data_IF_469142601171
#
_entry.id   IF_469142601171
#
_cell.length_a   1.000
_cell.length_b   1.000
_cell.length_c   1.000
_cell.angle_alpha   90.00
_cell.angle_beta   90.00
_cell.angle_gamma   90.00
#
_symmetry.space_group_name_H-M   'P 1'
#
loop_
_entity.id
_entity.type
_entity.pdbx_description
1 polymer ?
#
# COMPACT_ATOMS: atom_id res chain seq x y z
N UNK A 1 -14.50 -17.08 -24.39
CA UNK A 1 -14.26 -15.42 -23.43
C UNK A 1 -12.92 -15.37 -23.07
N UNK A 2 -11.91 -15.29 -23.30
CA UNK A 2 -10.33 -15.48 -22.87
C UNK A 2 -10.38 -14.32 -21.88
N UNK A 3 -10.41 -14.52 -20.59
CA UNK A 3 -10.27 -14.19 -19.48
C UNK A 3 -9.18 -13.54 -19.48
N UNK A 4 -9.12 -12.39 -20.32
CA UNK A 4 -7.33 -11.48 -20.01
C UNK A 4 -6.74 -10.96 -18.42
N UNK A 5 -6.26 -12.13 -17.45
CA UNK A 5 -5.40 -11.80 -16.25
C UNK A 5 -4.68 -10.30 -16.63
N UNK A 6 -5.42 -9.38 -15.72
CA UNK A 6 -4.65 -8.51 -15.44
C UNK A 6 -3.20 -8.20 -15.24
N UNK A 7 -2.04 -7.95 -15.84
CA UNK A 7 -0.78 -8.63 -15.14
C UNK A 7 0.01 -6.77 -14.62
N UNK A 8 -0.51 -6.78 -13.39
CA UNK A 8 0.15 -6.35 -12.14
C UNK A 8 1.63 -5.95 -12.30
N UNK A 9 2.02 -7.19 -12.10
CA UNK A 9 4.00 -7.07 -12.69
C UNK A 9 4.29 -6.34 -13.16
N UNK A 10 3.91 -6.37 -14.52
CA UNK A 10 4.59 -6.00 -15.73
C UNK A 10 4.14 -4.64 -15.46
N UNK A 11 3.37 -3.79 -14.93
CA UNK A 11 2.93 -2.20 -14.73
C UNK A 11 3.50 -1.79 -13.26
N UNK A 12 4.27 -2.64 -12.78
CA UNK A 12 4.98 -2.21 -11.07
C UNK A 12 6.36 -1.90 -11.89
N UNK A 13 6.83 -2.93 -12.54
CA UNK A 13 8.24 -2.63 -13.64
C UNK A 13 8.72 -1.60 -14.65
N UNK A 14 7.56 -2.01 -15.32
CA UNK A 14 7.21 -0.48 -16.10
C UNK A 14 7.71 0.68 -15.14
N UNK A 15 6.70 1.06 -14.19
CA UNK A 15 6.94 2.31 -13.18
C UNK A 15 8.44 2.26 -12.95
N UNK A 16 8.87 1.20 -12.17
CA UNK A 16 9.95 0.82 -11.48
C UNK A 16 11.25 1.70 -12.49
N UNK A 17 10.86 1.40 -13.66
CA UNK A 17 12.30 1.76 -14.76
C UNK A 17 12.12 3.77 -14.70
N UNK A 18 10.78 3.54 -14.69
CA UNK A 18 10.80 5.54 -14.48
C UNK A 18 11.31 6.42 -13.85
N UNK A 19 11.23 5.87 -12.42
CA UNK A 19 12.09 6.27 -11.52
C UNK A 19 13.45 6.31 -11.33
N UNK A 20 13.96 7.09 -10.93
CA UNK A 20 15.61 7.64 -10.42
C UNK A 20 15.97 6.63 -9.33
N UNK A 21 17.36 5.97 -9.50
CA UNK A 21 17.62 5.18 -8.79
C UNK A 21 17.71 5.50 -7.26
N UNK A 22 17.97 4.50 -6.30
CA UNK A 22 17.41 4.31 -5.23
C UNK A 22 16.16 5.10 -4.74
N UNK A 23 15.50 4.57 -5.00
CA UNK A 23 14.09 5.16 -5.02
C UNK A 23 12.81 4.23 -4.32
N UNK A 24 12.01 5.29 -3.53
CA UNK A 24 11.13 4.29 -3.17
C UNK A 24 9.85 5.13 -3.31
N UNK A 25 8.30 4.19 -3.98
CA UNK A 25 7.01 4.58 -4.32
C UNK A 25 6.10 4.29 -3.16
N UNK A 26 5.75 5.09 -2.78
CA UNK A 26 4.48 4.68 -1.54
C UNK A 26 2.98 5.37 -1.83
N UNK A 27 2.04 4.55 -2.18
CA UNK A 27 0.26 4.65 -2.49
C UNK A 27 0.11 4.62 -1.33
N UNK A 28 -1.22 5.32 -0.62
CA UNK A 28 -2.51 4.68 0.04
C UNK A 28 -3.19 4.18 -0.65
N UNK A 29 -4.00 3.45 -0.27
CA UNK A 29 -5.74 3.29 -0.64
C UNK A 29 -6.58 4.53 -0.19
N UNK A 30 -7.48 4.13 -0.58
CA UNK A 30 -8.90 5.12 -0.65
C UNK A 30 -9.22 4.72 0.93
N UNK A 31 -10.18 5.83 1.33
CA UNK A 31 -10.66 4.98 2.58
C UNK A 31 -12.26 4.98 2.43
N UNK A 32 -13.17 4.17 3.17
CA UNK A 32 -14.61 4.08 3.40
C UNK A 32 -15.32 5.38 3.33
N UNK A 33 -16.23 5.68 2.79
CA UNK A 33 -16.75 7.11 2.68
C UNK A 33 -18.27 6.85 3.14
N UNK A 34 -18.57 7.77 4.77
CA UNK A 34 -19.64 7.37 5.22
C UNK A 34 -20.85 8.00 3.64
N UNK A 35 -22.22 7.75 4.05
CA UNK A 35 -22.98 8.24 3.51
C UNK A 35 -23.98 9.31 4.20
N UNK A 36 -24.30 8.24 5.59
CA UNK A 36 -25.30 8.70 6.34
C UNK A 36 -25.12 8.06 7.62
N UNK A 37 -24.87 8.78 9.04
CA UNK A 37 -25.06 7.84 10.13
C UNK A 37 -24.08 6.53 9.88
N UNK A 38 -25.00 5.49 9.84
CA UNK A 38 -24.41 4.20 10.22
C UNK A 38 -24.15 3.56 8.83
N UNK A 39 -24.62 4.17 7.62
CA UNK A 39 -24.64 3.43 6.11
C UNK A 39 -23.09 4.64 5.66
N UNK A 40 -22.41 3.50 4.52
CA UNK A 40 -21.14 3.83 3.85
C UNK A 40 -22.04 4.33 2.03
N UNK A 41 -21.18 4.21 1.84
CA UNK A 41 -21.37 4.23 0.35
C UNK A 41 -20.34 3.13 -0.48
N UNK A 42 -20.58 2.67 -1.78
CA UNK A 42 -20.46 1.81 -1.88
C UNK A 42 -18.67 1.69 -2.06
N UNK A 43 -17.78 0.83 -1.09
CA UNK A 43 -16.36 1.46 -1.67
C UNK A 43 -15.69 1.40 -3.23
N UNK A 44 -14.61 2.38 -2.98
CA UNK A 44 -14.03 2.80 -4.23
C UNK A 44 -12.62 2.78 -3.91
N UNK A 45 -11.71 2.06 -4.49
CA UNK A 45 -10.40 2.01 -4.59
C UNK A 45 -9.68 3.65 -5.03
N UNK A 46 -8.38 4.21 -4.61
CA UNK A 46 -7.77 5.15 -5.52
C UNK A 46 -7.08 4.13 -6.46
N UNK A 47 -7.17 5.26 -7.96
CA UNK A 47 -7.05 4.28 -9.17
C UNK A 47 -6.20 3.74 -9.23
N UNK A 48 -4.55 4.67 -8.64
CA UNK A 48 -3.22 4.54 -8.98
C UNK A 48 -3.41 3.30 -8.25
N UNK A 49 -3.21 3.42 -7.01
CA UNK A 49 -3.26 2.00 -5.89
C UNK A 49 -3.76 0.22 -6.41
N UNK A 50 -5.06 0.66 -7.25
CA UNK A 50 -5.48 -0.42 -7.67
C UNK A 50 -4.96 -1.05 -9.22
N UNK A 51 -4.50 0.27 -9.74
CA UNK A 51 -3.85 -0.06 -11.51
C UNK A 51 -2.44 -0.67 -11.08
N UNK A 52 -1.80 -0.54 -10.01
CA UNK A 52 -1.02 -1.37 -9.38
C UNK A 52 -0.56 -2.53 -8.87
N UNK A 53 -1.34 -2.79 -7.85
CA UNK A 53 -1.77 -3.95 -7.08
C UNK A 53 -2.69 -4.97 -7.39
N UNK A 54 -3.89 -4.32 -8.09
CA UNK A 54 -5.40 -4.93 -7.86
C UNK A 54 -5.95 -5.39 -6.54
N UNK A 55 -5.50 -4.75 -5.37
CA UNK A 55 -6.14 -4.58 -4.81
C UNK A 55 -7.11 -4.35 -3.96
N UNK A 56 -8.42 -4.47 -3.32
CA UNK A 56 -9.60 -3.80 -3.38
C UNK A 56 -10.55 -3.53 -1.63
N UNK A 57 -8.80 -3.48 -0.87
CA UNK A 57 -9.12 -3.60 0.58
C UNK A 57 -8.90 -1.90 1.40
N UNK A 58 -9.48 -1.26 2.08
CA UNK A 58 -9.47 -0.33 2.76
C UNK A 58 -8.01 -0.10 3.41
N UNK A 59 -7.72 0.51 4.26
CA UNK A 59 -6.72 0.83 4.95
C UNK A 59 -5.53 0.19 4.88
N UNK A 60 -5.05 0.16 3.93
CA UNK A 60 -3.85 -0.47 2.74
C UNK A 60 -2.85 0.80 2.47
N UNK A 61 -1.49 0.39 2.06
CA UNK A 61 -0.58 0.76 1.84
C UNK A 61 0.11 0.23 1.19
N UNK A 62 0.41 0.64 -0.21
CA UNK A 62 1.29 -0.08 -1.03
C UNK A 62 2.87 0.34 -1.06
N UNK A 63 4.13 -0.13 -1.31
CA UNK A 63 5.43 0.21 -1.16
C UNK A 63 5.99 -0.53 -1.90
N UNK A 64 6.72 0.14 -3.10
CA UNK A 64 7.51 -0.35 -4.22
C UNK A 64 9.17 0.14 -4.15
N UNK A 65 10.06 -0.60 -4.06
CA UNK A 65 11.39 -0.53 -4.04
C UNK A 65 12.13 -1.13 -5.27
N UNK A 66 12.20 -0.53 -6.49
CA UNK A 66 12.76 -1.32 -7.74
C UNK A 66 14.19 -1.56 -6.90
N UNK A 67 15.02 -1.45 -6.48
CA UNK A 67 16.15 -1.69 -6.65
C UNK A 67 16.64 -2.75 -5.42
N UNK A 68 15.43 -2.89 -4.10
CA UNK A 68 15.98 -3.60 -3.30
C UNK A 68 15.42 -5.48 -3.78
N UNK A 69 15.41 -6.66 -2.55
CA UNK A 69 14.75 -7.49 -2.92
C UNK A 69 13.51 -7.97 -3.11
N UNK A 70 13.04 -7.14 -1.80
CA UNK A 70 11.50 -7.12 -1.45
C UNK A 70 11.05 -5.94 -2.29
N UNK A 71 10.94 -5.66 -3.42
CA UNK A 71 10.65 -5.06 -4.52
C UNK A 71 9.05 -4.51 -4.42
N UNK A 72 8.26 -5.41 -3.58
CA UNK A 72 6.64 -4.89 -3.99
C UNK A 72 6.20 -5.77 -2.38
N UNK A 73 6.06 -4.74 -0.99
CA UNK A 73 5.21 -4.72 -0.39
C UNK A 73 4.07 -4.25 0.10
N UNK A 74 3.29 -4.70 0.45
CA UNK A 74 1.63 -4.26 1.01
C UNK A 74 1.68 -4.38 2.44
N UNK A 75 0.96 -2.98 3.03
CA UNK A 75 0.65 -3.48 4.33
C UNK A 75 -0.68 -3.43 4.67
N UNK A 76 -1.99 -3.94 4.97
CA UNK A 76 -3.19 -4.13 4.83
C UNK A 76 -3.49 -4.72 6.23
N UNK A 77 -5.02 -4.76 6.45
CA UNK A 77 -5.76 -4.79 7.83
C UNK A 77 -5.36 -6.70 7.82
N UNK A 78 -5.24 -6.35 9.65
CA UNK A 78 -5.17 -7.86 9.74
C UNK A 78 -6.11 -8.70 9.68
N UNK A 79 -6.26 -10.02 9.44
CA UNK A 79 -7.86 -10.80 9.46
C UNK A 79 -8.24 -10.80 10.94
N UNK A 80 -9.64 -10.73 11.02
CA UNK A 80 -10.30 -10.82 12.26
C UNK A 80 -11.56 -11.05 12.07
N UNK A 81 -11.72 -12.30 12.36
CA UNK A 81 -13.13 -13.20 12.47
C UNK A 81 -14.09 -13.34 12.74
N UNK A 82 -13.78 -11.99 13.88
CA UNK A 82 -15.05 -11.03 14.85
C UNK A 82 -15.42 -9.80 13.57
N UNK A 83 -14.84 -9.39 13.23
CA UNK A 83 -15.08 -8.29 12.27
C UNK A 83 -15.25 -8.40 10.86
N UNK A 84 -14.61 -9.60 10.80
CA UNK A 84 -15.40 -10.23 9.33
C UNK A 84 -16.61 -10.54 8.72
N UNK A 85 -17.39 -11.46 10.40
CA UNK A 85 -18.77 -11.41 9.85
C UNK A 85 -19.64 -10.17 10.04
N UNK A 86 -18.74 -8.96 10.19
CA UNK A 86 -19.97 -7.51 9.29
C UNK A 86 -19.15 -6.71 8.57
N UNK A 87 -18.08 -7.23 7.72
CA UNK A 87 -17.27 -6.34 7.27
C UNK A 87 -16.62 -6.71 5.95
N UNK A 88 -16.92 -8.24 6.08
CA UNK A 88 -16.60 -9.13 5.37
C UNK A 88 -15.14 -9.46 4.76
N UNK A 89 -15.30 -10.46 4.43
CA UNK A 89 -13.72 -11.31 3.79
C UNK A 89 -12.50 -10.23 4.12
N UNK A 90 -11.72 -10.94 4.40
CA UNK A 90 -10.48 -10.45 4.73
C UNK A 90 -9.20 -10.50 3.54
N UNK A 91 -8.09 -10.32 3.19
CA UNK A 91 -7.00 -11.30 2.28
C UNK A 91 -6.01 -11.92 3.45
N UNK A 92 -6.13 -10.56 4.19
CA UNK A 92 -4.82 -10.18 5.14
C UNK A 92 -3.39 -10.76 4.77
N UNK A 93 -2.32 -10.63 5.48
CA UNK A 93 -1.17 -10.60 5.08
C UNK A 93 -0.80 -11.89 3.87
N UNK A 94 -1.29 -13.08 4.39
CA UNK A 94 -1.01 -14.29 3.80
C UNK A 94 -1.61 -13.77 2.23
N UNK A 95 -2.93 -13.81 2.07
CA UNK A 95 -3.82 -13.19 0.78
C UNK A 95 -3.24 -12.23 -0.20
N UNK A 96 -2.41 -11.02 0.51
CA UNK A 96 -1.88 -10.17 -0.12
C UNK A 96 -0.62 -10.82 -1.05
N UNK A 97 0.15 -11.82 -0.24
CA UNK A 97 1.29 -12.46 -0.91
C UNK A 97 0.81 -13.73 -1.89
N UNK A 98 -0.18 -14.75 -1.61
CA UNK A 98 -0.73 -15.52 -2.57
C UNK A 98 -1.40 -15.03 -3.43
N UNK A 99 -2.20 -14.32 -3.35
CA UNK A 99 -3.44 -13.78 -4.40
C UNK A 99 -2.72 -12.52 -5.23
N UNK A 100 -2.24 -11.43 -4.50
CA UNK A 100 -1.90 -10.07 -5.04
C UNK A 100 -0.52 -10.12 -5.62
N UNK A 101 0.13 -11.03 -5.07
CA UNK A 101 1.60 -11.20 -5.83
C UNK A 101 2.88 -10.44 -4.65
N UNK A 102 2.50 -10.20 -4.01
CA UNK A 102 3.01 -9.26 -2.78
C UNK A 102 4.46 -10.01 -2.46
N UNK A 103 5.66 -9.46 -2.29
CA UNK A 103 6.88 -10.04 -1.85
C UNK A 103 6.66 -10.58 -0.47
N UNK A 104 6.50 -9.59 0.20
CA UNK A 104 6.23 -9.75 1.75
C UNK A 104 4.75 -9.02 1.67
N UNK A 105 4.35 -9.03 2.92
CA UNK A 105 3.03 -8.19 3.40
C UNK A 105 3.11 -7.82 4.85
N UNK A 106 1.88 -6.90 5.47
CA UNK A 106 2.64 -6.32 6.96
C UNK A 106 1.40 -5.72 7.64
N UNK A 107 1.07 -5.78 8.55
CA UNK A 107 0.12 -5.53 9.39
C UNK A 107 -0.18 -3.96 9.24
N UNK A 108 -1.32 -2.97 8.81
CA UNK A 108 -0.64 -1.58 8.60
C UNK A 108 -0.83 -0.97 9.85
N UNK A 109 -0.93 -1.73 11.02
CA UNK A 109 -1.11 -0.94 12.25
C UNK A 109 0.65 -0.83 12.76
N UNK A 110 1.84 -1.87 11.71
CA UNK A 110 3.28 -1.76 11.98
C UNK A 110 3.29 -0.65 11.47
N UNK A 111 2.77 0.22 10.26
CA UNK A 111 3.44 0.69 9.16
C UNK A 111 4.16 1.68 9.63
N UNK A 112 3.91 2.34 11.03
CA UNK A 112 4.96 3.48 11.58
C UNK A 112 6.01 3.22 12.18
N UNK A 113 6.24 1.86 12.75
CA UNK A 113 7.11 1.14 13.19
C UNK A 113 8.59 0.61 11.75
N UNK A 114 7.48 0.24 10.75
CA UNK A 114 8.20 -0.47 9.76
C UNK A 114 8.86 0.68 9.05
N UNK A 115 7.70 1.45 8.35
CA UNK A 115 8.14 2.22 7.54
C UNK A 115 9.23 3.31 7.33
N UNK A 116 9.87 3.60 8.30
CA UNK A 116 11.44 4.27 8.47
C UNK A 116 12.25 3.45 8.38
N UNK A 117 12.40 2.26 8.83
CA UNK A 117 13.47 1.28 7.87
C UNK A 117 13.12 0.76 7.01
N UNK A 118 12.61 1.44 6.21
CA UNK A 118 12.13 0.43 4.52
C UNK A 118 12.33 1.69 3.76
N UNK A 119 12.33 3.25 4.28
CA UNK A 119 12.75 4.36 3.48
C UNK A 119 14.47 4.45 3.77
N UNK A 120 14.69 4.26 4.93
CA UNK A 120 16.06 4.65 5.25
C UNK A 120 17.37 4.33 3.94
N UNK A 121 18.28 5.21 3.88
CA UNK A 121 18.88 4.79 2.70
C UNK A 121 18.33 5.36 1.61
N UNK A 122 17.32 5.43 1.18
CA UNK A 122 16.94 6.02 -0.19
C UNK A 122 17.40 7.55 -0.53
N UNK A 123 17.11 7.30 -1.28
CA UNK A 123 17.41 9.41 -1.95
C UNK A 123 16.25 9.82 -2.29
N UNK A 124 15.20 9.22 -2.91
CA UNK A 124 13.94 9.10 -3.30
C UNK A 124 12.73 8.75 -3.10
N UNK A 125 11.75 9.74 -2.60
CA UNK A 125 10.74 9.25 -2.27
C UNK A 125 9.34 9.86 -3.42
N UNK A 126 8.67 9.14 -4.03
CA UNK A 126 7.52 9.20 -4.91
C UNK A 126 6.14 8.81 -4.19
N UNK A 127 5.34 10.16 -4.41
CA UNK A 127 4.14 10.03 -3.35
C UNK A 127 3.50 10.76 -3.93
N UNK A 128 1.75 10.62 -3.48
CA UNK A 128 0.93 11.45 -4.03
C UNK A 128 0.93 12.57 -3.37
N UNK A 129 0.86 14.03 -3.29
CA UNK A 129 0.64 14.73 -2.29
C UNK A 129 -0.62 15.19 -1.56
N UNK A 130 -1.23 14.71 -2.44
CA UNK A 130 -2.99 14.82 -2.60
C UNK A 130 -3.50 13.49 -2.23
N UNK A 131 -2.42 12.49 -1.82
CA UNK A 131 -2.44 11.31 -1.21
C UNK A 131 -4.04 11.15 0.25
N UNK A 132 -5.08 10.51 0.02
CA UNK A 132 -5.64 10.19 0.85
C UNK A 132 -4.97 9.60 2.11
N UNK A 133 -5.82 9.52 3.35
CA UNK A 133 -5.20 9.32 4.50
C UNK A 133 -3.66 9.56 5.03
N UNK A 134 -3.36 10.84 4.80
CA UNK A 134 -2.62 11.87 5.35
C UNK A 134 -1.41 11.31 5.30
N UNK A 135 -1.38 10.78 4.37
CA UNK A 135 0.23 9.86 3.64
C UNK A 135 1.06 10.87 3.94
N UNK A 136 1.23 12.50 3.39
CA UNK A 136 2.02 13.55 3.56
C UNK A 136 2.56 13.55 4.99
N UNK A 137 1.94 13.43 6.11
CA UNK A 137 1.75 13.76 7.02
C UNK A 137 2.83 12.58 7.87
N UNK A 138 2.25 11.42 7.36
CA UNK A 138 3.20 10.20 8.21
C UNK A 138 4.49 10.26 7.22
N UNK A 139 4.55 11.01 6.01
CA UNK A 139 5.88 10.22 5.64
C UNK A 139 7.20 11.08 6.00
N UNK A 140 6.98 12.52 6.20
CA UNK A 140 7.41 13.58 7.26
C UNK A 140 7.75 13.50 8.33
N UNK A 141 6.63 12.76 9.36
CA UNK A 141 7.31 12.40 10.67
C UNK A 141 8.10 10.88 10.15
N UNK A 142 8.09 9.79 9.39
CA UNK A 142 9.36 8.98 9.18
C UNK A 142 10.34 9.79 8.80
N UNK A 143 10.61 10.19 7.93
CA UNK A 143 11.63 11.10 7.25
C UNK A 143 12.41 12.32 8.53
N UNK A 144 11.45 12.41 9.46
CA UNK A 144 11.87 13.33 10.60
C UNK A 144 12.54 12.39 11.11
N UNK A 145 12.27 11.09 12.08
CA UNK A 145 12.70 10.36 12.71
C UNK A 145 14.13 9.32 12.18
N UNK A 146 14.09 9.27 10.82
CA UNK A 146 15.32 8.68 10.20
C UNK A 146 16.95 9.76 10.62
N UNK A 147 15.79 11.03 10.35
CA UNK A 147 17.06 12.46 11.23
C UNK A 147 17.28 12.43 11.85
N UNK A 148 16.65 11.68 12.87
CA UNK A 148 16.95 12.13 14.09
C UNK A 148 18.25 11.04 14.65
N UNK A 149 17.96 10.23 13.76
CA UNK A 149 19.31 8.72 14.41
C UNK A 149 20.43 8.82 13.56
N UNK A 150 20.21 9.86 12.32
CA UNK A 150 21.99 10.04 11.61
C UNK A 150 22.82 10.90 12.21
#
# INVERSE_FOLDING_TARGET
>A
MVEQKIDYFTRRELLSKKVQKNSVIILASSSPKNRNSDSNYPFRQNSNFLYLSGYEEPDSVLVLRPEDKEKFIIFCRDRNPNSEQWDGFRSGQEGAVEDIGADNAFSISKIDKLMPTLIEGKKNIYFSMSSPQGLNGKIRKWVNEIRKNT
#
